data_IF_696302083761
#
_entry.id   IF_696302083761
#
_cell.length_a   1.000
_cell.length_b   1.000
_cell.length_c   1.000
_cell.angle_alpha   90.00
_cell.angle_beta   90.00
_cell.angle_gamma   90.00
#
_symmetry.space_group_name_H-M   'P 1'
#
loop_
_entity.id
_entity.type
_entity.pdbx_description
1 polymer ?
#
# COMPACT_ATOMS: atom_id res chain seq x y z
N UNK A 1 -0.26 -19.84 5.14
CA UNK A 1 -1.70 -20.72 5.17
C UNK A 1 -2.49 -19.87 4.09
N UNK A 2 -3.87 -19.35 3.82
CA UNK A 2 -5.02 -18.41 3.29
C UNK A 2 -5.02 -17.66 4.60
N UNK A 3 -4.48 -18.28 5.75
CA UNK A 3 -4.71 -17.17 7.16
C UNK A 3 -3.60 -15.89 6.84
N UNK A 4 -2.82 -16.06 6.31
CA UNK A 4 -1.30 -15.26 6.73
C UNK A 4 -1.63 -13.96 6.03
N UNK A 5 -1.74 -12.68 6.91
CA UNK A 5 -1.54 -11.60 6.39
C UNK A 5 -0.85 -10.54 6.64
N UNK A 6 -0.40 -9.49 5.49
CA UNK A 6 0.35 -8.52 5.42
C UNK A 6 -0.30 -6.96 6.70
N UNK A 7 0.38 -6.97 7.96
CA UNK A 7 -0.04 -5.90 8.63
C UNK A 7 1.20 -4.67 8.74
N UNK A 8 0.63 -3.70 9.25
CA UNK A 8 1.32 -2.68 9.46
C UNK A 8 0.35 -1.33 9.72
N UNK A 9 1.48 -0.47 10.48
CA UNK A 9 1.01 1.17 10.36
C UNK A 9 1.73 2.16 9.56
N UNK A 10 0.55 2.92 8.85
CA UNK A 10 1.27 4.34 8.01
C UNK A 10 1.03 5.49 8.50
N UNK A 11 1.88 6.28 8.53
CA UNK A 11 1.90 7.77 8.39
C UNK A 11 2.29 8.24 7.40
N UNK A 12 1.69 9.34 6.54
CA UNK A 12 1.80 10.02 5.22
C UNK A 12 1.73 11.16 5.82
N UNK A 13 2.29 12.36 5.06
CA UNK A 13 2.65 13.76 5.78
C UNK A 13 2.59 14.35 6.65
N UNK A 14 3.02 13.29 7.96
CA UNK A 14 2.73 13.38 8.79
C UNK A 14 1.75 13.78 9.42
N UNK A 15 1.36 14.53 10.58
CA UNK A 15 0.16 15.07 11.19
C UNK A 15 -0.07 16.36 10.64
N UNK A 16 0.35 16.60 9.04
CA UNK A 16 -0.71 17.86 8.42
C UNK A 16 -1.65 17.25 7.58
N UNK A 17 -3.08 17.76 8.08
CA UNK A 17 -4.11 17.71 7.46
C UNK A 17 -4.28 18.22 5.71
N UNK A 18 -3.30 18.61 5.68
CA UNK A 18 -3.06 18.84 4.04
C UNK A 18 -3.21 17.47 3.08
N UNK A 19 -3.75 17.23 2.26
CA UNK A 19 -3.85 16.33 1.01
C UNK A 19 -2.89 16.25 -0.16
N UNK A 20 -1.67 17.60 0.51
CA UNK A 20 -0.93 17.46 -0.52
C UNK A 20 0.39 17.22 -0.35
N UNK A 21 0.73 16.32 -1.52
CA UNK A 21 2.25 15.23 -1.26
C UNK A 21 1.70 14.26 -2.22
N UNK A 22 2.86 12.85 -2.56
CA UNK A 22 2.70 11.80 -3.15
C UNK A 22 2.02 10.72 -2.17
N UNK A 23 1.30 9.87 -2.91
CA UNK A 23 0.51 8.60 -2.15
C UNK A 23 2.01 7.71 -1.78
N UNK A 24 1.88 6.88 -0.60
CA UNK A 24 2.80 5.70 -0.43
C UNK A 24 1.74 4.70 -1.08
N UNK A 25 2.55 3.52 -2.28
CA UNK A 25 2.09 2.37 -3.13
C UNK A 25 3.02 1.37 -2.39
N UNK A 26 2.04 0.57 -1.91
CA UNK A 26 2.28 -0.52 -1.48
C UNK A 26 2.19 -1.44 -2.76
N UNK A 27 3.66 -2.47 -2.89
CA UNK A 27 3.73 -3.39 -3.96
C UNK A 27 4.26 -4.51 -3.71
N UNK A 28 4.04 -5.25 -5.39
CA UNK A 28 4.88 -6.60 -4.49
C UNK A 28 5.41 -6.88 -6.21
N UNK A 29 6.61 -8.15 -6.41
CA UNK A 29 7.36 -8.26 -7.36
C UNK A 29 7.40 -9.97 -6.77
N UNK A 30 7.37 -10.69 -8.11
CA UNK A 30 7.88 -12.35 -8.54
C UNK A 30 9.30 -12.67 -9.53
N UNK A 31 9.18 -11.73 -9.77
CA UNK A 31 10.77 -11.78 -10.52
C UNK A 31 11.76 -11.03 -10.25
N UNK A 32 11.83 -10.94 -8.69
CA UNK A 32 13.60 -10.43 -8.67
C UNK A 32 13.48 -8.70 -8.53
N UNK A 33 11.77 -8.10 -8.42
CA UNK A 33 12.33 -6.58 -8.82
C UNK A 33 11.90 -5.94 -9.62
N UNK A 34 12.17 -6.85 -10.92
CA UNK A 34 11.96 -6.39 -12.30
C UNK A 34 10.76 -5.56 -12.43
N UNK A 35 9.29 -6.10 -12.21
CA UNK A 35 8.57 -5.35 -12.34
C UNK A 35 7.34 -5.78 -11.18
N UNK A 36 6.88 -4.51 -10.72
CA UNK A 36 6.02 -4.42 -9.41
C UNK A 36 4.81 -4.50 -9.93
N UNK A 37 3.98 -4.58 -9.02
CA UNK A 37 2.19 -4.69 -9.29
C UNK A 37 1.76 -4.51 -7.82
N UNK A 38 0.64 -3.36 -7.45
CA UNK A 38 0.01 -3.47 -6.18
C UNK A 38 -0.23 -4.83 -5.56
N UNK A 39 -0.19 -4.57 -4.30
CA UNK A 39 -0.48 -5.19 -3.13
C UNK A 39 -2.18 -5.89 -3.36
N UNK A 40 -2.81 -4.74 -3.64
CA UNK A 40 -4.13 -5.02 -3.75
C UNK A 40 -4.38 -3.82 -4.64
N UNK A 41 -5.13 -4.15 -6.65
CA UNK A 41 -5.33 -3.14 -6.91
C UNK A 41 -6.12 -2.27 -7.48
N UNK A 42 -7.69 -2.64 -6.22
CA UNK A 42 -8.44 -1.77 -6.06
C UNK A 42 -9.82 -2.22 -6.75
N UNK A 43 -10.79 -1.86 -6.70
CA UNK A 43 -12.26 -2.00 -7.28
C UNK A 43 -12.97 -0.86 -7.26
N UNK A 44 -13.39 -0.46 -7.49
CA UNK A 44 -14.52 0.71 -7.76
C UNK A 44 -15.88 0.12 -7.53
N UNK A 45 -16.84 0.95 -6.98
CA UNK A 45 -18.33 -0.06 -7.49
C UNK A 45 -18.31 -0.01 -8.06
N UNK A 46 -18.96 0.60 -9.38
CA UNK A 46 -19.02 0.45 -10.42
C UNK A 46 -18.87 -0.67 -11.28
N UNK A 47 -17.82 -1.25 -10.96
CA UNK A 47 -16.66 -2.57 -11.65
C UNK A 47 -17.95 -3.76 -11.19
N UNK A 48 -18.02 -4.31 -12.64
CA UNK A 48 -19.19 -5.39 -12.69
C UNK A 48 -17.96 -7.37 -12.35
N UNK A 49 -17.01 -6.96 -11.85
CA UNK A 49 -15.94 -8.47 -11.44
C UNK A 49 -15.31 -8.33 -10.39
N UNK A 50 -15.88 -7.76 -9.17
CA UNK A 50 -15.66 -7.67 -8.21
C UNK A 50 -16.58 -8.23 -6.85
N UNK A 51 -16.03 -8.92 -5.91
CA UNK A 51 -16.79 -9.19 -4.35
C UNK A 51 -16.97 -7.21 -3.87
N UNK A 52 -17.33 -6.71 -4.11
CA UNK A 52 -17.70 -5.47 -3.57
C UNK A 52 -16.20 -4.64 -3.70
N UNK A 53 -16.84 -3.30 -3.44
CA UNK A 53 -15.67 -1.78 -3.68
C UNK A 53 -14.68 -2.60 -2.55
N UNK A 54 -13.31 -2.01 -3.01
CA UNK A 54 -11.87 -1.87 -2.78
C UNK A 54 -10.77 -0.91 -2.55
N UNK A 55 -10.45 -0.33 -2.22
CA UNK A 55 -9.61 0.94 -2.33
C UNK A 55 -8.22 -0.20 -2.31
N UNK A 56 -7.31 0.48 -3.38
CA UNK A 56 -6.10 -0.01 -3.88
C UNK A 56 -4.97 0.04 -2.78
N UNK A 57 -3.84 -0.63 -2.45
CA UNK A 57 -2.76 -0.47 -2.34
C UNK A 57 -1.99 0.46 -1.72
N UNK A 58 -2.64 1.83 -2.14
CA UNK A 58 -2.01 3.29 -2.85
C UNK A 58 -2.43 4.48 -0.96
N UNK A 59 -1.85 4.58 -0.36
CA UNK A 59 -1.93 5.43 0.76
C UNK A 59 -1.77 6.96 0.64
N UNK A 60 -2.75 8.08 0.71
CA UNK A 60 -2.56 9.23 0.49
C UNK A 60 -2.39 9.83 1.98
N UNK A 61 -1.49 11.41 1.56
CA UNK A 61 -1.11 12.24 2.87
C UNK A 61 -3.22 12.81 3.10
N UNK A 62 -2.81 13.10 4.85
CA UNK A 62 -4.34 14.22 5.28
C UNK A 62 -5.82 12.96 4.65
N UNK A 63 -5.68 11.28 4.45
CA UNK A 63 -6.63 10.90 4.70
C UNK A 63 -6.90 9.59 6.02
N UNK A 64 -6.09 10.12 6.93
CA UNK A 64 -6.28 9.34 8.04
C UNK A 64 -4.90 10.11 9.26
N UNK A 65 -6.38 10.07 10.14
CA UNK A 65 -5.09 10.63 11.63
C UNK A 65 -3.75 10.11 11.56
N UNK A 66 -3.21 10.13 12.62
CA UNK A 66 -1.52 10.37 12.81
C UNK A 66 -0.87 8.71 12.22
N UNK A 67 -1.58 7.98 12.68
CA UNK A 67 -0.74 6.43 12.27
C UNK A 67 -2.34 5.50 11.72
N UNK A 68 -2.34 4.88 10.42
CA UNK A 68 -3.29 4.39 10.07
C UNK A 68 -3.17 2.84 10.70
N UNK A 69 -3.59 1.80 10.72
CA UNK A 69 -3.52 0.26 10.39
C UNK A 69 -4.03 -0.27 9.60
N UNK A 70 -3.13 -1.15 8.59
CA UNK A 70 -3.37 -1.45 7.98
C UNK A 70 -3.33 -3.31 7.52
N UNK A 71 -4.37 -4.09 7.26
CA UNK A 71 -4.39 -5.33 7.16
C UNK A 71 -4.75 -6.15 5.62
N UNK A 72 -4.13 -6.55 4.78
CA UNK A 72 -4.18 -7.11 3.98
C UNK A 72 -4.07 -8.79 4.25
N UNK A 73 -4.80 -9.60 3.86
CA UNK A 73 -4.92 -10.61 3.55
C UNK A 73 -3.79 -10.89 2.42
N UNK A 74 -3.33 -12.29 2.53
CA UNK A 74 -3.13 -12.91 1.96
C UNK A 74 -3.23 -13.70 0.52
N UNK A 75 -3.21 -12.76 -0.65
CA UNK A 75 -4.10 -13.99 -1.49
C UNK A 75 -3.13 -14.84 -2.35
N UNK A 76 -4.06 -15.79 -2.85
CA UNK A 76 -3.34 -16.87 -4.04
C UNK A 76 -1.79 -16.14 -4.67
N UNK A 77 -2.61 -14.82 -5.36
CA UNK A 77 -1.21 -14.66 -6.03
C UNK A 77 0.35 -14.38 -5.18
N UNK A 78 0.17 -13.77 -4.35
CA UNK A 78 1.05 -13.74 -3.15
C UNK A 78 1.51 -14.97 -2.40
N UNK A 79 0.43 -15.50 -1.91
CA UNK A 79 1.20 -16.72 -1.08
C UNK A 79 2.09 -17.95 -2.14
N UNK A 80 2.28 -17.46 -3.54
CA UNK A 80 2.52 -18.76 -4.70
C UNK A 80 4.42 -17.95 -4.97
N UNK A 81 4.71 -18.98 -3.76
CA UNK A 81 6.31 -18.77 -4.67
C UNK A 81 7.02 -17.43 -3.53
N UNK A 82 8.19 -17.23 -3.64
CA UNK A 82 9.18 -16.07 -2.81
C UNK A 82 8.56 -15.17 -3.89
N UNK A 83 8.11 -13.96 -2.79
CA UNK A 83 7.61 -12.56 -3.16
C UNK A 83 8.29 -11.31 -2.41
N UNK A 84 8.66 -10.37 -3.14
CA UNK A 84 9.22 -9.30 -2.73
C UNK A 84 7.77 -8.18 -2.58
N UNK A 85 8.03 -7.50 -1.45
CA UNK A 85 7.31 -6.73 -0.99
C UNK A 85 8.05 -4.89 -0.84
N UNK A 86 7.40 -4.12 -1.45
CA UNK A 86 8.37 -2.42 -1.06
C UNK A 86 6.82 -1.62 -1.05
N UNK A 87 7.02 -0.75 0.08
CA UNK A 87 6.52 0.50 0.03
C UNK A 87 7.16 1.99 -0.29
N UNK A 88 6.68 2.71 -1.84
CA UNK A 88 7.51 3.87 -2.55
C UNK A 88 6.32 4.67 -2.55
N UNK A 89 7.15 5.98 -2.45
CA UNK A 89 6.74 7.24 -2.76
C UNK A 89 7.62 7.22 -4.20
N UNK A 90 6.78 7.50 -5.56
CA UNK A 90 7.58 8.31 -6.42
C UNK A 90 8.13 9.33 -6.56
N UNK A 91 9.24 9.69 -6.64
CA UNK A 91 10.28 10.73 -6.44
C UNK A 91 10.88 11.31 -7.87
N UNK A 92 10.13 12.37 -8.52
CA UNK A 92 10.48 13.34 -9.72
C UNK A 92 11.27 14.58 -9.26
N UNK A 93 12.41 14.87 -8.89
CA UNK A 93 13.16 16.06 -8.29
C UNK A 93 12.67 16.54 -7.22
N UNK A 94 13.57 16.68 -5.96
CA UNK A 94 14.28 17.55 -4.84
C UNK A 94 13.21 18.37 -4.15
N UNK A 95 11.58 18.45 -4.46
CA UNK A 95 10.89 19.66 -3.80
C UNK A 95 9.42 18.46 -3.47
N UNK A 96 9.53 17.53 -2.99
CA UNK A 96 8.58 16.53 -3.12
C UNK A 96 8.24 16.58 -1.20
N UNK A 97 7.43 17.46 -1.33
CA UNK A 97 7.13 17.57 0.05
C UNK A 97 6.34 16.84 0.84
N UNK A 98 6.43 15.79 1.96
CA UNK A 98 5.93 14.68 2.36
C UNK A 98 6.38 13.61 2.71
N UNK A 99 7.42 13.64 3.68
CA UNK A 99 7.91 12.10 4.26
C UNK A 99 6.43 11.10 5.15
N UNK A 100 6.90 9.45 4.85
CA UNK A 100 5.79 8.95 5.61
C UNK A 100 6.42 7.93 6.13
N UNK A 101 6.03 7.40 7.49
CA UNK A 101 6.77 6.47 8.19
C UNK A 101 5.88 5.17 8.53
N UNK A 102 6.59 3.63 9.10
CA UNK A 102 6.12 2.69 9.09
C UNK A 102 6.23 2.10 10.33
N UNK A 103 5.58 0.96 10.85
CA UNK A 103 5.88 0.84 12.04
C UNK A 103 4.74 -0.61 12.09
N UNK A 104 5.31 -1.57 13.21
CA UNK A 104 4.62 -2.67 13.80
C UNK A 104 3.97 -3.61 13.14
N UNK A 105 5.24 -4.02 11.86
CA UNK A 105 5.43 -4.81 10.76
C UNK A 105 4.98 -6.49 11.27
N UNK A 106 3.98 -7.16 10.57
CA UNK A 106 3.97 -8.27 10.66
C UNK A 106 3.54 -9.04 9.20
N UNK A 107 4.05 -9.90 8.82
CA UNK A 107 4.01 -10.65 7.58
C UNK A 107 4.02 -12.40 7.50
#
# INVERSE_FOLDING_TARGET
SIDDVIAFQISVGCDKLSKEGRPVLLQYSKDGGVTWALVEEGCPASALHCHGPKEPSVYHPGHHGPWTRVLLPVDHRLAQGSVQVRWVQDNPGETATGEFALRGFYI
#
